data_IF_036768648202
#
_entry.id   IF_036768648202
#
_cell.length_a   1.000
_cell.length_b   1.000
_cell.length_c   1.000
_cell.angle_alpha   90.00
_cell.angle_beta   90.00
_cell.angle_gamma   90.00
#
_symmetry.space_group_name_H-M   'P 1'
#
loop_
_entity.id
_entity.type
_entity.pdbx_description
1 polymer ?
#
# COMPACT_ATOMS: atom_id res chain seq x y z
N UNK A 1 19.18 -24.96 -5.76
CA UNK A 1 18.46 -23.66 -5.25
C UNK A 1 18.35 -22.90 -6.27
N UNK A 2 16.83 -22.43 -6.95
CA UNK A 2 16.85 -21.65 -8.14
C UNK A 2 16.69 -20.46 -7.62
N UNK A 3 18.06 -20.07 -9.05
CA UNK A 3 18.29 -18.57 -9.32
C UNK A 3 16.86 -17.39 -9.34
N UNK A 4 16.93 -16.34 -8.49
CA UNK A 4 16.00 -15.67 -8.88
C UNK A 4 15.82 -14.67 -9.98
N UNK A 5 14.82 -14.97 -10.84
CA UNK A 5 14.48 -14.15 -11.83
C UNK A 5 14.12 -12.80 -12.22
N UNK A 6 14.72 -11.82 -12.11
CA UNK A 6 15.10 -10.49 -11.59
C UNK A 6 14.68 -10.14 -13.19
N UNK A 7 14.83 -10.59 -14.09
CA UNK A 7 14.26 -10.11 -15.47
C UNK A 7 12.49 -10.32 -15.27
N UNK A 8 12.40 -11.39 -14.44
CA UNK A 8 10.80 -11.09 -14.66
C UNK A 8 10.08 -9.97 -13.87
N UNK A 9 10.52 -9.35 -13.14
CA UNK A 9 10.17 -7.95 -13.09
C UNK A 9 10.37 -7.13 -13.78
N UNK A 10 10.84 -6.68 -14.54
CA UNK A 10 11.29 -5.94 -15.90
C UNK A 10 9.74 -6.22 -16.50
N UNK A 11 10.13 -7.78 -17.18
CA UNK A 11 8.65 -7.89 -17.66
C UNK A 11 7.49 -7.38 -17.31
N UNK A 12 7.16 -8.06 -16.02
CA UNK A 12 5.65 -7.69 -15.38
C UNK A 12 5.51 -6.45 -14.43
N UNK A 13 6.75 -5.16 -14.98
CA UNK A 13 7.03 -4.45 -14.39
C UNK A 13 5.64 -3.42 -13.59
N UNK A 14 5.10 -3.71 -15.33
CA UNK A 14 3.47 -2.00 -15.21
C UNK A 14 2.57 -2.81 -14.64
N UNK A 15 2.39 -4.50 -15.03
CA UNK A 15 1.20 -5.38 -14.12
C UNK A 15 1.29 -5.06 -12.85
N UNK A 16 2.13 -5.36 -12.07
CA UNK A 16 2.49 -5.45 -10.54
C UNK A 16 2.32 -3.67 -10.31
N UNK A 17 2.54 -2.77 -10.64
CA UNK A 17 2.50 -1.56 -10.60
C UNK A 17 0.70 -1.27 -10.78
N UNK A 18 0.46 -1.78 -11.81
CA UNK A 18 -1.80 -1.47 -12.24
C UNK A 18 -2.18 -2.79 -10.58
N UNK A 19 -1.47 -3.42 -10.64
CA UNK A 19 -2.19 -3.93 -9.39
C UNK A 19 -1.53 -3.73 -8.13
N UNK A 20 -0.89 -2.83 -7.41
CA UNK A 20 -0.50 -2.15 -6.45
C UNK A 20 -1.28 -0.99 -6.23
N UNK A 21 -1.55 0.19 -7.99
CA UNK A 21 -2.83 0.87 -7.49
C UNK A 21 -4.12 0.55 -7.63
N UNK A 22 -4.13 -0.72 -8.01
CA UNK A 22 -5.56 -1.13 -7.92
C UNK A 22 -5.92 -1.81 -6.30
N UNK A 23 -4.63 -1.85 -5.76
CA UNK A 23 -5.10 -2.39 -4.28
C UNK A 23 -5.45 -1.87 -3.14
N UNK A 24 -5.22 -0.44 -3.64
CA UNK A 24 -5.18 0.52 -2.49
C UNK A 24 -6.70 0.81 -2.54
N UNK A 25 -7.97 0.39 -3.47
CA UNK A 25 -9.53 0.69 -2.89
C UNK A 25 -9.91 -1.26 -2.68
N UNK A 26 -9.41 -1.85 -2.51
CA UNK A 26 -9.72 -3.01 -1.96
C UNK A 26 -10.70 -2.23 -0.01
N UNK A 27 -10.14 -1.88 0.38
CA UNK A 27 -10.75 -1.25 1.98
C UNK A 27 -12.24 0.02 1.02
N UNK A 28 -11.75 0.53 0.12
CA UNK A 28 -13.17 1.51 -0.20
C UNK A 28 -14.40 1.65 0.73
N UNK A 29 -14.98 0.90 0.68
CA UNK A 29 -15.84 0.33 1.54
C UNK A 29 -16.32 0.76 3.32
N UNK A 30 -14.95 0.69 3.65
CA UNK A 30 -14.85 1.91 4.95
C UNK A 30 -14.65 3.54 4.77
N UNK A 31 -14.39 3.91 3.78
CA UNK A 31 -14.62 5.35 2.81
C UNK A 31 -16.29 5.60 2.93
N UNK A 32 -17.68 4.63 3.43
CA UNK A 32 -18.37 5.08 3.26
C UNK A 32 -19.32 5.54 5.00
N UNK A 33 -19.52 6.82 4.99
CA UNK A 33 -19.74 8.06 5.83
C UNK A 33 -20.34 7.12 6.89
N UNK A 34 -21.60 6.18 6.61
CA UNK A 34 -22.14 5.64 7.28
C UNK A 34 -21.37 4.34 8.24
N UNK A 35 -20.13 4.11 7.96
CA UNK A 35 -19.34 3.03 8.83
C UNK A 35 -18.34 4.48 9.25
N UNK A 36 -18.33 5.64 8.91
CA UNK A 36 -17.35 6.39 9.72
C UNK A 36 -18.50 7.62 10.73
N UNK A 37 -19.71 7.21 11.09
CA UNK A 37 -21.22 7.91 11.74
C UNK A 37 -21.03 9.34 11.60
N UNK A 38 -21.40 9.48 10.16
CA UNK A 38 -20.82 10.58 9.55
C UNK A 38 -21.99 10.42 8.71
N UNK A 39 -23.26 9.63 9.05
CA UNK A 39 -24.19 9.79 8.04
C UNK A 39 -24.94 10.75 6.76
N UNK A 40 -24.35 11.93 7.19
CA UNK A 40 -25.32 13.27 6.44
C UNK A 40 -24.35 13.41 4.65
N UNK A 41 -22.99 12.92 4.93
CA UNK A 41 -22.53 12.81 3.15
C UNK A 41 -23.09 12.14 2.70
N UNK A 42 -23.50 12.68 1.74
CA UNK A 42 -23.21 11.87 0.65
C UNK A 42 -22.14 11.95 -0.46
N UNK A 43 -21.68 10.68 -0.98
CA UNK A 43 -20.12 10.31 -1.50
C UNK A 43 -20.81 9.53 -3.23
N UNK A 44 -20.28 10.53 -4.36
CA UNK A 44 -20.33 9.48 -5.66
C UNK A 44 -19.82 8.26 -5.64
N UNK A 45 -19.02 8.14 -4.97
CA UNK A 45 -18.64 6.17 -4.68
C UNK A 45 -18.77 6.21 -3.43
N UNK A 46 -19.73 5.45 -2.83
CA UNK A 46 -19.56 4.66 -1.21
C UNK A 46 -19.13 3.65 -0.90
N UNK A 47 -19.37 2.75 -1.89
CA UNK A 47 -19.03 1.42 -1.86
C UNK A 47 -17.70 0.90 -3.20
N UNK A 48 -17.05 -0.21 -2.98
CA UNK A 48 -16.11 -0.43 -3.85
C UNK A 48 -16.64 -1.00 -5.43
N UNK A 49 -17.87 -1.62 -5.21
CA UNK A 49 -19.19 -1.83 -5.99
C UNK A 49 -18.97 -0.41 -7.73
N UNK A 50 -19.31 0.37 -6.77
CA UNK A 50 -19.08 1.28 -7.60
C UNK A 50 -17.99 2.10 -8.76
N UNK A 51 -16.94 1.16 -8.08
CA UNK A 51 -16.30 1.56 -9.19
C UNK A 51 -15.84 0.06 -10.32
N UNK A 52 -16.53 -0.81 -10.69
CA UNK A 52 -16.87 -1.98 -11.49
C UNK A 52 -16.04 -1.22 -12.64
N UNK A 53 -17.14 -0.55 -13.21
CA UNK A 53 -17.10 -0.14 -14.96
C UNK A 53 -15.81 0.91 -14.57
N UNK A 54 -15.07 1.27 -14.34
CA UNK A 54 -13.96 1.95 -14.23
C UNK A 54 -12.60 1.16 -14.33
N UNK A 55 -12.62 0.19 -13.60
CA UNK A 55 -11.32 -0.50 -13.11
C UNK A 55 -11.65 -2.14 -14.15
N UNK A 56 -12.29 -2.19 -15.00
CA UNK A 56 -12.93 -3.37 -15.61
C UNK A 56 -11.66 -3.44 -16.64
N UNK A 57 -10.23 -3.88 -16.62
CA UNK A 57 -8.80 -4.13 -17.07
C UNK A 57 -8.18 -5.36 -16.50
N UNK A 58 -7.89 -5.81 -17.40
CA UNK A 58 -6.59 -6.87 -17.67
C UNK A 58 -5.09 -6.74 -17.75
N UNK A 59 -4.94 -7.46 -16.39
CA UNK A 59 -3.12 -7.83 -16.57
C UNK A 59 -2.94 -8.58 -16.80
N UNK A 60 -1.54 -8.55 -17.24
CA UNK A 60 -1.24 -10.55 -17.83
C UNK A 60 0.44 -11.21 -16.46
N UNK A 61 0.26 -11.76 -15.68
CA UNK A 61 1.04 -12.32 -15.04
C UNK A 61 1.32 -13.37 -14.64
N UNK A 62 2.52 -13.48 -15.29
CA UNK A 62 3.26 -15.29 -15.46
C UNK A 62 2.23 -15.96 -16.64
N UNK A 63 1.75 -15.89 -18.14
CA UNK A 63 1.08 -15.80 -18.46
C UNK A 63 -0.29 -16.06 -18.46
N UNK A 64 -0.58 -15.70 -17.46
CA UNK A 64 -1.94 -15.76 -16.78
C UNK A 64 -3.00 -14.37 -17.07
N UNK A 65 -3.95 -13.96 -18.06
CA UNK A 65 -4.42 -13.32 -17.86
C UNK A 65 -5.58 -13.06 -16.46
N UNK A 66 -5.21 -11.93 -15.80
CA UNK A 66 -6.20 -11.15 -14.60
C UNK A 66 -7.12 -10.19 -14.56
N UNK A 67 -8.42 -10.32 -14.57
CA UNK A 67 -8.98 -9.58 -14.49
C UNK A 67 -9.00 -8.59 -13.52
N UNK A 68 -8.50 -7.35 -12.92
CA UNK A 68 -8.34 -6.59 -11.92
C UNK A 68 -9.76 -6.35 -11.42
N UNK A 69 -11.46 -6.49 -11.92
CA UNK A 69 -12.24 -6.31 -11.01
C UNK A 69 -12.96 -7.99 -10.94
N UNK A 70 -12.83 -8.69 -11.73
CA UNK A 70 -13.73 -10.01 -11.86
C UNK A 70 -13.03 -11.12 -10.92
N UNK A 71 -11.56 -10.86 -10.89
CA UNK A 71 -10.89 -12.21 -10.48
C UNK A 71 -9.51 -11.09 -9.16
N UNK A 72 -9.87 -9.92 -8.94
CA UNK A 72 -8.74 -9.33 -8.02
C UNK A 72 -10.30 -9.32 -6.72
N UNK A 73 -10.44 -7.39 -7.27
CA UNK A 73 -11.62 -6.73 -6.37
C UNK A 73 -12.99 -7.14 -5.98
N UNK A 74 -13.30 -7.75 -6.78
CA UNK A 74 -15.23 -8.59 -6.78
C UNK A 74 -14.69 -9.37 -5.68
N UNK A 75 -15.44 -9.32 -4.27
CA UNK A 75 -15.13 -10.01 -3.36
C UNK A 75 -14.20 -10.69 -3.09
N UNK A 76 -12.88 -9.84 -2.83
CA UNK A 76 -11.49 -9.99 -2.28
C UNK A 76 -11.33 -11.20 -1.02
N UNK A 77 -12.46 -10.46 0.08
CA UNK A 77 -12.53 -10.92 1.21
C UNK A 77 -12.72 -12.54 0.96
N UNK A 78 -13.35 -13.07 0.04
CA UNK A 78 -13.55 -14.60 -0.22
C UNK A 78 -12.17 -15.61 -0.38
N UNK A 79 -11.26 -14.82 -0.37
CA UNK A 79 -9.85 -15.25 -0.94
C UNK A 79 -9.46 -16.89 -0.67
N UNK A 80 -10.01 -17.03 0.59
CA UNK A 80 -9.39 -18.56 1.57
C UNK A 80 -10.34 -19.73 0.55
N UNK A 81 -11.31 -19.15 -0.18
CA UNK A 81 -12.02 -20.20 -0.90
C UNK A 81 -11.91 -20.59 -2.42
N UNK A 82 -10.99 -19.48 -2.50
CA UNK A 82 -10.85 -19.22 -4.29
C UNK A 82 -9.88 -20.64 -4.87
N UNK A 83 -9.87 -21.04 -5.90
CA UNK A 83 -9.05 -21.87 -6.57
C UNK A 83 -9.09 -21.39 -7.86
N UNK A 84 -7.64 -22.05 -8.98
CA UNK A 84 -7.59 -21.37 -9.77
C UNK A 84 -6.52 -20.13 -9.96
N UNK A 85 -5.67 -19.96 -10.86
CA UNK A 85 -4.51 -19.41 -11.52
C UNK A 85 -4.85 -17.83 -11.03
N UNK A 86 -5.93 -17.59 -11.73
CA UNK A 86 -6.67 -16.13 -11.79
C UNK A 86 -7.06 -15.60 -10.72
N UNK A 87 -6.95 -16.16 -9.66
CA UNK A 87 -7.63 -15.55 -8.35
C UNK A 87 -6.16 -15.29 -7.45
N UNK A 88 -4.54 -14.99 -8.21
CA UNK A 88 -3.42 -15.08 -7.55
C UNK A 88 -3.51 -13.98 -6.74
N UNK A 89 -3.99 -12.63 -7.31
CA UNK A 89 -3.76 -11.10 -6.50
C UNK A 89 -4.79 -11.08 -5.21
N UNK A 90 -5.96 -11.89 -5.13
CA UNK A 90 -7.17 -11.77 -4.63
C UNK A 90 -6.60 -12.95 -2.78
N UNK A 91 -5.78 -14.14 -3.43
CA UNK A 91 -5.20 -14.18 -2.41
C UNK A 91 -3.89 -13.78 -1.86
N UNK A 92 -2.87 -13.08 -2.77
CA UNK A 92 -1.95 -12.42 -2.07
C UNK A 92 -2.27 -11.01 -1.04
N UNK A 93 -3.30 -10.51 -2.00
CA UNK A 93 -3.97 -9.69 -1.23
C UNK A 93 -4.12 -10.00 0.18
N UNK A 94 -5.38 -11.21 -0.04
CA UNK A 94 -6.02 -11.29 1.31
C UNK A 94 -4.97 -11.83 2.76
N UNK A 95 -3.89 -12.40 2.17
CA UNK A 95 -3.20 -13.11 2.81
C UNK A 95 -2.12 -11.72 3.83
N UNK A 96 -1.93 -10.59 2.80
CA UNK A 96 -1.38 -9.83 3.78
C UNK A 96 -2.43 -8.68 3.87
N UNK A 97 -3.50 -8.33 3.73
CA UNK A 97 -4.70 -7.70 4.82
C UNK A 97 -5.11 -8.50 6.25
N UNK A 98 -4.90 -9.60 5.69
CA UNK A 98 -5.36 -10.61 7.21
C UNK A 98 -4.61 -10.82 7.98
N UNK A 99 -3.27 -10.49 7.76
CA UNK A 99 -2.00 -10.57 8.90
C UNK A 99 -1.89 -9.13 9.34
N UNK A 100 -1.77 -8.13 8.31
CA UNK A 100 -2.19 -7.20 8.81
C UNK A 100 -2.77 -5.92 9.65
N UNK A 101 -4.55 -6.90 9.54
CA UNK A 101 -5.21 -6.09 10.32
C UNK A 101 -5.64 -7.02 11.78
N UNK A 102 -4.80 -8.48 11.53
CA UNK A 102 -4.73 -8.93 12.97
C UNK A 102 -4.04 -8.15 13.90
N UNK A 103 -2.52 -7.51 13.32
CA UNK A 103 -1.33 -6.77 14.07
C UNK A 103 -1.85 -5.61 14.34
N UNK A 104 -2.62 -5.16 13.28
CA UNK A 104 -2.97 -3.84 14.34
C UNK A 104 -4.20 -3.48 15.04
N UNK A 105 -4.81 -4.71 15.05
CA UNK A 105 -6.12 -4.44 16.01
C UNK A 105 -5.97 -4.94 17.05
N UNK A 106 -4.84 -5.91 17.15
CA UNK A 106 -4.57 -6.35 18.84
C UNK A 106 -5.98 -7.57 19.23
N UNK A 107 -6.10 -6.57 20.73
CA UNK A 107 -7.57 -7.47 21.25
C UNK A 107 -8.67 -6.19 21.40
N UNK A 108 -8.58 -4.97 21.26
CA UNK A 108 -9.19 -4.04 21.70
C UNK A 108 -10.95 -4.52 22.03
N UNK A 109 -11.86 -3.75 22.64
CA UNK A 109 -12.86 -4.23 23.62
C UNK A 109 -14.14 -3.69 22.22
N UNK A 110 -15.00 -4.96 22.18
CA UNK A 110 -16.09 -4.36 20.74
C UNK A 110 -16.52 -3.23 21.26
N UNK A 111 -16.93 -3.09 22.42
CA UNK A 111 -17.99 -2.59 22.63
C UNK A 111 -17.58 -0.74 23.16
N UNK A 112 -16.20 -0.77 22.93
CA UNK A 112 -15.30 0.64 23.14
C UNK A 112 -15.42 1.29 21.78
N UNK A 113 -16.47 2.43 21.45
CA UNK A 113 -15.70 3.05 20.16
C UNK A 113 -15.35 4.47 20.59
N UNK A 114 -14.65 5.14 19.28
CA UNK A 114 -14.26 6.22 19.65
C UNK A 114 -15.44 7.14 19.99
N UNK A 115 -15.74 7.80 21.20
CA UNK A 115 -16.45 8.84 21.47
C UNK A 115 -15.79 10.25 21.06
N UNK A 116 -16.79 11.45 20.60
CA UNK A 116 -18.12 11.25 20.79
C UNK A 116 -18.64 10.63 19.39
N UNK A 117 -19.62 9.94 19.02
CA UNK A 117 -20.18 9.29 18.16
C UNK A 117 -20.28 10.22 16.60
N UNK A 118 -20.57 11.81 17.16
CA UNK A 118 -20.71 12.67 16.49
C UNK A 118 -19.73 13.22 15.84
N UNK A 119 -18.90 13.09 16.31
CA UNK A 119 -17.15 14.04 16.18
C UNK A 119 -16.37 13.22 16.63
N UNK A 120 -16.24 11.93 15.73
CA UNK A 120 -14.83 11.13 15.82
C UNK A 120 -13.41 11.77 15.31
N UNK A 121 -12.32 11.07 15.67
CA UNK A 121 -11.19 11.48 15.80
C UNK A 121 -10.13 10.45 15.76
N UNK A 122 -8.99 11.09 15.01
CA UNK A 122 -8.05 10.30 15.26
C UNK A 122 -6.96 10.47 15.94
N UNK A 123 -6.49 9.90 16.68
CA UNK A 123 -5.64 9.62 17.92
C UNK A 123 -4.06 9.89 17.36
N UNK A 124 -3.47 10.23 18.26
CA UNK A 124 -1.34 10.13 17.97
C UNK A 124 -1.35 8.48 18.43
N UNK A 125 0.02 8.27 18.52
CA UNK A 125 0.49 6.91 19.10
C UNK A 125 0.55 6.98 20.67
N UNK A 126 0.72 8.20 21.22
CA UNK A 126 0.50 8.43 22.81
C UNK A 126 -0.77 8.48 23.09
N UNK A 127 -2.58 7.93 22.37
CA UNK A 127 -3.59 8.17 22.25
C UNK A 127 -4.27 9.76 22.72
N UNK A 128 -3.41 10.92 22.50
CA UNK A 128 -3.63 11.75 22.42
C UNK A 128 -4.54 12.62 21.55
N UNK A 129 -5.27 13.87 21.37
CA UNK A 129 -5.93 14.16 20.13
C UNK A 129 -4.86 14.62 18.88
N UNK A 130 -5.37 14.13 18.08
CA UNK A 130 -4.14 14.33 16.77
C UNK A 130 -5.00 15.43 15.22
N UNK A 131 -6.24 14.61 15.13
CA UNK A 131 -7.48 15.30 14.49
C UNK A 131 -8.57 15.08 14.04
N UNK A 132 -9.54 15.71 13.90
CA UNK A 132 -10.85 15.15 13.53
C UNK A 132 -10.83 14.47 12.10
N UNK A 133 -12.20 13.72 11.86
CA UNK A 133 -11.83 12.75 10.57
C UNK A 133 -12.01 14.01 9.41
N UNK A 134 -12.20 13.58 8.35
CA UNK A 134 -11.82 14.53 7.09
C UNK A 134 -13.60 14.83 6.85
N UNK A 135 -14.30 14.21 7.35
CA UNK A 135 -15.68 14.25 7.24
C UNK A 135 -16.47 15.55 8.30
N UNK A 136 -15.69 16.01 9.20
CA UNK A 136 -15.68 17.13 9.90
C UNK A 136 -15.18 18.28 9.55
N UNK A 137 -14.21 18.08 8.33
CA UNK A 137 -13.41 18.86 7.77
C UNK A 137 -13.50 19.86 6.39
N UNK A 138 -14.21 19.06 5.67
CA UNK A 138 -13.94 18.91 4.75
C UNK A 138 -15.56 19.31 4.05
N UNK A 139 -16.16 20.11 3.28
CA UNK A 139 -17.72 19.86 2.64
C UNK A 139 -17.43 18.51 1.77
N UNK A 140 -18.42 18.00 1.37
CA UNK A 140 -19.16 17.42 0.27
C UNK A 140 -18.87 16.95 -0.53
N UNK A 141 -18.70 18.33 -1.37
CA UNK A 141 -18.60 18.85 -2.57
C UNK A 141 -17.04 18.64 -2.87
N UNK A 142 -16.05 19.34 -2.16
CA UNK A 142 -14.72 18.88 -1.85
C UNK A 142 -14.02 17.45 -1.99
N UNK A 143 -15.04 16.72 -1.13
CA UNK A 143 -14.83 15.30 -0.89
C UNK A 143 -14.92 14.67 -2.67
N UNK A 144 -16.18 15.03 -2.84
CA UNK A 144 -16.38 14.42 -4.61
C UNK A 144 -15.41 14.50 -5.39
N UNK A 145 -15.11 16.02 -5.54
CA UNK A 145 -14.39 16.58 -6.40
C UNK A 145 -12.87 15.60 -5.94
N UNK A 146 -12.27 15.30 -4.71
CA UNK A 146 -10.84 14.26 -4.84
C UNK A 146 -11.32 12.46 -5.56
N UNK A 147 -12.42 12.37 -4.71
CA UNK A 147 -13.07 11.15 -5.59
C UNK A 147 -13.30 11.21 -6.91
N UNK A 148 -13.97 12.48 -7.56
CA UNK A 148 -13.93 12.26 -8.78
C UNK A 148 -12.45 12.29 -9.73
N UNK A 149 -11.26 13.26 -9.60
CA UNK A 149 -9.97 13.32 -10.07
C UNK A 149 -9.85 12.12 -9.86
N UNK A 150 -9.43 11.11 -8.56
CA UNK A 150 -9.12 10.08 -8.51
C UNK A 150 -9.31 8.50 -9.53
N UNK A 151 -10.76 8.45 -9.31
CA UNK A 151 -11.39 7.98 -10.42
C UNK A 151 -10.84 8.20 -12.09
N UNK A 152 -10.67 9.21 -12.44
CA UNK A 152 -10.01 10.20 -13.63
C UNK A 152 -8.90 9.72 -13.89
N UNK A 153 -7.55 9.77 -12.82
CA UNK A 153 -6.35 9.76 -13.13
C UNK A 153 -6.19 7.62 -12.66
N UNK A 154 -6.86 7.00 -12.18
CA UNK A 154 -6.91 5.44 -11.99
C UNK A 154 -7.54 5.15 -13.75
N UNK A 155 -8.26 5.82 -14.55
CA UNK A 155 -8.59 4.99 -15.29
C UNK A 155 -7.76 5.32 -16.11
N UNK A 156 -7.25 6.92 -16.65
CA UNK A 156 -6.13 7.08 -17.10
C UNK A 156 -4.78 6.12 -17.30
N UNK A 157 -4.45 6.11 -15.79
CA UNK A 157 -3.06 5.41 -15.43
C UNK A 157 -3.35 3.55 -16.03
N UNK A 158 -4.59 3.27 -15.72
CA UNK A 158 -5.08 1.64 -16.30
C UNK A 158 -4.90 1.37 -17.42
N UNK A 159 -5.52 2.72 -18.38
CA UNK A 159 -5.40 2.71 -20.07
C UNK A 159 -4.03 3.12 -20.64
N UNK A 160 -3.22 3.51 -19.81
CA UNK A 160 -1.77 4.00 -20.53
C UNK A 160 -0.83 2.91 -20.53
N UNK A 161 -0.39 3.60 -22.13
CA UNK A 161 0.52 2.81 -22.86
C UNK A 161 1.43 1.70 -21.71
N UNK A 162 2.37 2.38 -20.74
CA UNK A 162 3.38 2.60 -19.98
C UNK A 162 3.68 3.33 -18.99
N UNK A 163 3.12 2.87 -18.05
CA UNK A 163 3.03 3.20 -16.40
C UNK A 163 4.67 4.14 -15.97
N UNK A 164 4.43 5.57 -15.87
CA UNK A 164 4.83 6.33 -15.36
C UNK A 164 4.93 6.68 -14.05
N UNK A 165 6.25 6.73 -13.43
CA UNK A 165 6.49 6.74 -12.21
C UNK A 165 5.65 8.21 -11.14
N UNK A 166 5.82 9.30 -12.11
CA UNK A 166 5.09 10.27 -11.55
C UNK A 166 3.46 10.67 -11.30
N UNK A 167 2.81 9.54 -12.27
CA UNK A 167 1.30 9.13 -11.91
C UNK A 167 1.22 8.36 -11.06
N UNK A 168 2.20 7.16 -10.67
CA UNK A 168 1.68 6.58 -9.55
C UNK A 168 1.88 7.21 -8.14
N UNK A 169 3.15 8.67 -8.10
CA UNK A 169 3.09 9.53 -7.06
C UNK A 169 1.88 10.12 -6.90
N UNK A 170 1.32 10.39 -7.74
CA UNK A 170 0.36 11.59 -7.93
C UNK A 170 -1.01 10.82 -7.27
N UNK A 171 -1.46 9.37 -7.58
CA UNK A 171 -2.31 8.45 -7.23
C UNK A 171 -2.46 8.38 -5.90
N UNK A 172 -0.94 8.30 -5.03
CA UNK A 172 -1.01 7.86 -4.14
C UNK A 172 -1.06 8.85 -3.14
N UNK A 173 -0.77 9.75 -3.44
CA UNK A 173 -1.08 11.28 -2.66
C UNK A 173 -2.54 11.91 -2.78
N UNK A 174 -3.56 11.44 -3.81
CA UNK A 174 -4.70 11.55 -4.04
C UNK A 174 -5.32 10.34 -2.81
N UNK A 175 -5.04 9.29 -2.87
CA UNK A 175 -5.42 8.50 -1.95
C UNK A 175 -4.67 8.47 -0.40
N UNK A 176 -3.87 9.14 -0.03
CA UNK A 176 -3.54 9.32 0.88
C UNK A 176 -4.43 10.54 1.67
N UNK A 177 -5.20 11.62 0.78
CA UNK A 177 -5.29 12.66 1.04
C UNK A 177 -6.94 12.88 1.08
N UNK A 178 -7.28 11.36 0.88
CA UNK A 178 -8.45 11.11 1.09
C UNK A 178 -8.73 10.10 2.38
N UNK A 179 -7.37 9.13 2.55
CA UNK A 179 -7.88 8.22 3.53
C UNK A 179 -6.81 8.45 4.84
N UNK A 180 -5.94 9.56 4.55
CA UNK A 180 -5.12 10.30 6.08
C UNK A 180 -6.00 10.58 6.91
N UNK A 181 -7.32 11.18 6.68
CA UNK A 181 -8.36 11.69 7.42
C UNK A 181 -9.65 10.44 8.28
N UNK A 182 -9.22 9.52 7.44
CA UNK A 182 -10.51 8.42 7.97
C UNK A 182 -9.90 7.63 8.97
N UNK A 183 -10.87 6.99 9.83
CA UNK A 183 -11.01 5.93 10.63
C UNK A 183 -10.35 4.55 9.83
N UNK A 184 -9.19 3.58 10.35
CA UNK A 184 -8.91 1.96 9.86
C UNK A 184 -9.83 1.42 10.87
N UNK A 185 -9.65 1.93 11.97
CA UNK A 185 -10.97 1.19 12.71
C UNK A 185 -11.82 2.37 13.86
N UNK A 186 -13.00 2.04 14.32
CA UNK A 186 -13.57 3.22 15.07
C UNK A 186 -13.62 2.83 16.47
N UNK A 187 -12.89 1.46 17.16
CA UNK A 187 -12.79 1.33 17.99
C UNK A 187 -11.34 2.29 19.33
N UNK A 188 -11.50 2.20 20.14
CA UNK A 188 -10.78 2.74 21.11
C UNK A 188 -9.82 1.81 22.01
N UNK A 189 -8.75 1.95 22.27
CA UNK A 189 -7.91 3.11 21.77
C UNK A 189 -6.78 3.02 20.34
N UNK A 190 -7.67 2.20 19.76
CA UNK A 190 -6.75 1.86 17.88
C UNK A 190 -6.94 2.65 16.86
N UNK A 191 -7.15 4.06 17.04
CA UNK A 191 -7.68 5.15 16.28
C UNK A 191 -6.68 5.82 15.82
N UNK A 192 -5.36 5.37 16.48
CA UNK A 192 -4.44 6.24 16.56
C UNK A 192 -3.44 5.93 14.60
N UNK A 193 -4.35 4.52 14.07
CA UNK A 193 -4.35 4.12 12.33
C UNK A 193 -5.18 5.08 11.72
N UNK A 194 -4.33 5.80 10.90
CA UNK A 194 -5.91 5.92 9.62
C UNK A 194 -5.99 4.89 8.48
N UNK A 195 -7.32 5.28 7.38
CA UNK A 195 -7.65 4.16 6.85
C UNK A 195 -6.64 3.91 5.78
N UNK A 196 -5.30 5.91 5.52
CA UNK A 196 -3.91 5.47 4.80
C UNK A 196 -3.16 4.12 5.32
N UNK A 197 -2.82 4.27 6.47
CA UNK A 197 -1.89 3.38 6.88
C UNK A 197 -2.33 1.75 6.59
N UNK A 198 -3.55 1.62 6.90
CA UNK A 198 -4.16 0.35 6.56
C UNK A 198 -3.92 0.09 5.58
N UNK A 199 -4.53 0.66 4.32
CA UNK A 199 -4.62 0.71 2.43
C UNK A 199 -2.82 0.14 2.32
N UNK A 200 -2.27 1.76 3.16
CA UNK A 200 -0.97 1.25 2.33
C UNK A 200 -0.50 -0.03 3.19
N UNK A 201 -0.09 -0.14 4.07
CA UNK A 201 0.44 -1.98 4.43
C UNK A 201 0.14 -2.60 3.96
N UNK A 202 -1.02 -2.72 4.29
CA UNK A 202 -2.11 -4.05 3.13
C UNK A 202 -1.29 -4.07 1.92
N UNK A 203 -1.54 -3.10 1.05
CA UNK A 203 -0.92 -3.02 -0.47
C UNK A 203 0.27 -3.33 -0.96
N UNK A 204 1.44 -2.99 0.29
CA UNK A 204 2.62 -3.11 0.41
C UNK A 204 3.34 -4.59 0.49
N UNK A 205 2.60 -5.07 1.50
CA UNK A 205 2.09 -6.46 1.72
C UNK A 205 2.18 -7.04 0.60
N UNK A 206 1.22 -6.81 -0.15
CA UNK A 206 0.85 -7.43 -1.47
C UNK A 206 1.36 -7.35 -2.80
N UNK A 207 2.05 -6.45 -2.80
CA UNK A 207 3.40 -6.42 -3.87
C UNK A 207 4.09 -6.60 -3.53
N UNK A 208 5.11 -6.97 -2.67
CA UNK A 208 6.15 -7.54 -1.84
C UNK A 208 6.01 -9.37 -2.24
N UNK A 209 4.86 -9.64 -1.80
CA UNK A 209 4.33 -10.82 -1.91
C UNK A 209 4.22 -11.54 -3.65
N UNK A 210 3.89 -10.70 -4.00
CA UNK A 210 3.41 -10.73 -5.50
C UNK A 210 4.76 -10.84 -6.52
N UNK A 211 5.54 -9.72 -6.23
CA UNK A 211 6.90 -10.04 -6.90
C UNK A 211 8.03 -10.67 -6.40
N UNK A 212 7.71 -11.45 -5.04
CA UNK A 212 8.60 -12.32 -4.60
C UNK A 212 7.59 -13.79 -5.25
N UNK A 213 6.61 -14.04 -5.87
CA UNK A 213 5.98 -15.00 -6.40
C UNK A 213 6.25 -14.83 -7.85
N UNK A 214 6.68 -13.71 -8.51
CA UNK A 214 6.99 -13.77 -9.52
C UNK A 214 8.59 -13.97 -9.76
N UNK A 215 9.51 -14.06 -9.20
CA UNK A 215 10.79 -13.85 -8.93
C UNK A 215 10.79 -15.31 -9.04
N UNK A 216 10.03 -15.83 -8.16
CA UNK A 216 10.50 -17.71 -8.24
C UNK A 216 9.75 -18.71 -9.09
N UNK A 217 9.04 -17.95 -10.24
CA UNK A 217 7.82 -18.27 -10.79
C UNK A 217 7.85 -18.32 -12.26
N UNK A 218 8.64 -19.35 -13.43
CA UNK A 218 7.47 -18.86 -14.90
C UNK A 218 6.55 -18.81 -15.30
N UNK A 219 5.73 -19.48 -14.20
CA UNK A 219 4.19 -19.89 -14.52
C UNK A 219 3.45 -19.95 -13.06
N UNK A 220 2.22 -19.61 -13.30
CA UNK A 220 1.32 -20.10 -11.91
C UNK A 220 0.80 -21.49 -11.75
N UNK A 221 1.81 -22.52 -11.29
CA UNK A 221 1.34 -23.40 -11.46
C UNK A 221 0.34 -23.88 -9.73
N UNK A 222 0.68 -23.51 -8.76
CA UNK A 222 -0.69 -23.45 -7.74
C UNK A 222 -0.86 -22.11 -7.49
N UNK A 223 -1.95 -21.78 -6.43
CA UNK A 223 -1.92 -20.71 -5.40
C UNK A 223 -1.10 -20.80 -4.36
N UNK A 224 -0.59 -19.87 -3.86
CA UNK A 224 0.28 -20.20 -2.80
C UNK A 224 -0.32 -19.96 -1.27
N UNK A 225 0.14 -20.75 0.08
CA UNK A 225 -0.97 -20.81 1.04
C UNK A 225 -0.16 -19.61 1.72
N UNK A 226 -1.31 -20.09 2.94
CA UNK A 226 -0.40 -18.60 3.91
C UNK A 226 0.69 -18.40 4.48
N UNK A 227 0.70 -20.22 4.39
CA UNK A 227 2.05 -20.18 5.52
C UNK A 227 3.60 -20.14 4.76
N UNK A 228 3.34 -19.69 3.61
CA UNK A 228 4.23 -20.17 2.30
C UNK A 228 4.97 -18.73 1.92
N UNK A 229 3.92 -17.14 2.19
CA UNK A 229 4.06 -16.06 1.95
C UNK A 229 4.93 -15.83 3.34
N UNK A 230 5.62 -14.94 3.11
CA UNK A 230 6.78 -13.93 4.26
C UNK A 230 7.51 -12.93 3.67
N UNK A 231 7.61 -12.17 4.84
CA UNK A 231 8.22 -10.70 4.06
C UNK A 231 9.69 -10.42 4.91
N UNK A 232 9.96 -9.52 4.48
CA UNK A 232 11.42 -8.83 5.44
C UNK A 232 11.61 -7.39 4.96
N UNK A 233 11.98 -6.79 6.47
CA UNK A 233 12.77 -5.40 5.86
C UNK A 233 13.97 -5.38 5.36
N UNK A 234 14.09 -4.49 4.07
CA UNK A 234 15.30 -4.04 3.33
C UNK A 234 15.33 -3.26 4.03
N UNK A 235 16.86 -2.41 4.97
CA UNK A 235 16.99 -1.49 5.26
C UNK A 235 18.34 -1.27 4.23
N UNK A 236 18.48 0.13 3.51
CA UNK A 236 19.81 0.74 2.96
C UNK A 236 20.16 1.88 3.40
N UNK A 237 21.26 1.50 4.47
CA UNK A 237 21.86 2.69 5.27
C UNK A 237 22.83 2.90 4.71
N UNK A 238 23.69 4.09 4.95
CA UNK A 238 24.49 4.76 4.81
C UNK A 238 24.88 6.36 5.26
N UNK A 239 26.53 6.46 5.91
CA UNK A 239 26.55 7.32 7.03
C UNK A 239 25.96 8.83 6.54
N UNK A 240 24.64 9.23 6.18
CA UNK A 240 23.97 10.29 6.35
C UNK A 240 23.91 11.76 7.42
N UNK A 241 24.34 10.99 8.46
CA UNK A 241 24.47 12.21 9.68
C UNK A 241 26.03 12.80 9.42
N UNK A 242 26.98 11.68 9.91
CA UNK A 242 28.37 11.93 8.91
C UNK A 242 28.67 12.69 7.63
N UNK A 243 27.56 12.52 6.56
CA UNK A 243 27.80 13.18 5.31
C UNK A 243 27.37 14.88 5.80
N UNK A 244 26.46 14.82 6.72
CA UNK A 244 25.71 16.27 7.17
C UNK A 244 26.78 17.11 8.20
N UNK A 245 27.82 16.31 8.72
CA UNK A 245 28.41 16.94 9.96
C UNK A 245 29.99 17.45 9.12
N UNK A 246 29.84 17.07 8.37
CA UNK A 246 30.46 17.99 7.41
C UNK A 246 30.91 18.95 6.82
N UNK A 247 29.02 19.71 6.88
CA UNK A 247 29.14 20.66 6.60
C UNK A 247 29.68 22.08 7.83
N UNK A 248 30.68 22.98 7.99
CA UNK A 248 31.30 23.99 8.18
C UNK A 248 29.86 25.22 8.97
N UNK A 249 28.82 25.35 7.70
CA UNK A 249 28.02 26.12 7.71
C UNK A 249 26.28 25.51 7.72
N UNK A 250 25.53 26.50 8.25
CA UNK A 250 24.10 26.04 8.34
C UNK A 250 23.44 25.60 7.04
N UNK A 251 23.95 26.25 6.04
CA UNK A 251 23.45 26.04 4.73
C UNK A 251 23.87 24.71 3.67
N UNK A 252 24.86 24.71 4.14
CA UNK A 252 25.87 22.94 4.01
C UNK A 252 25.43 21.99 4.38
N UNK A 253 25.08 21.77 6.05
CA UNK A 253 24.28 21.20 6.41
C UNK A 253 22.75 20.78 5.23
N UNK A 254 22.12 21.72 5.00
CA UNK A 254 20.96 21.62 4.69
C UNK A 254 21.26 21.12 3.28
N UNK A 255 22.36 21.60 2.67
CA UNK A 255 22.55 20.97 0.94
C UNK A 255 23.06 19.87 1.07
N UNK A 256 23.72 18.98 2.47
CA UNK A 256 24.18 17.13 2.44
C UNK A 256 22.55 16.70 2.79
N UNK A 257 21.79 17.60 3.44
CA UNK A 257 20.39 16.66 4.03
C UNK A 257 19.90 16.97 2.70
N UNK A 258 19.67 17.64 1.63
CA UNK A 258 18.69 17.67 0.42
C UNK A 258 19.59 16.71 -0.19
N UNK A 259 20.72 16.19 -0.71
CA UNK A 259 21.17 15.44 -1.35
C UNK A 259 21.17 13.90 -0.99
N UNK A 260 20.89 13.90 -0.11
CA UNK A 260 20.94 12.52 0.86
C UNK A 260 19.15 12.26 0.09
N UNK A 261 18.00 13.48 0.22
CA UNK A 261 16.90 13.37 0.44
C UNK A 261 17.15 12.51 -0.97
N UNK A 262 17.59 13.10 -1.77
CA UNK A 262 17.41 13.11 -3.47
C UNK A 262 18.01 11.85 -3.90
N UNK A 263 19.19 10.74 -3.23
CA UNK A 263 19.49 9.74 -3.18
C UNK A 263 18.82 8.84 -2.80
N UNK A 264 17.92 8.79 -1.71
CA UNK A 264 16.49 8.07 -1.11
C UNK A 264 15.65 8.06 -1.79
N UNK A 265 15.61 8.80 -2.28
CA UNK A 265 14.26 9.05 -3.99
C UNK A 265 14.56 8.26 -4.67
N UNK A 266 15.97 8.22 -5.64
CA UNK A 266 16.41 7.28 -6.40
C UNK A 266 16.46 5.73 -6.10
N UNK A 267 16.99 5.92 -4.75
CA UNK A 267 17.28 4.29 -4.22
C UNK A 267 15.30 3.89 -4.37
N UNK A 268 14.77 4.81 -3.76
CA UNK A 268 12.93 4.42 -3.48
C UNK A 268 12.64 4.05 -5.24
N UNK A 269 13.10 4.91 -6.29
CA UNK A 269 12.53 5.00 -7.70
C UNK A 269 12.71 3.24 -8.38
N UNK A 270 13.99 3.29 -7.91
CA UNK A 270 14.79 1.78 -8.41
C UNK A 270 13.73 0.30 -7.78
N UNK A 271 13.57 0.70 -6.31
CA UNK A 271 13.13 -0.48 -5.55
C UNK A 271 11.39 -0.94 -5.79
N UNK A 272 10.99 0.75 -5.82
CA UNK A 272 9.42 0.43 -6.00
C UNK A 272 8.76 0.37 -7.14
N UNK A 273 9.63 0.61 -8.44
CA UNK A 273 9.35 1.38 -9.85
C UNK A 273 10.21 0.58 -10.78
N UNK A 274 11.29 0.45 -10.70
CA UNK A 274 12.11 -0.09 -12.24
C UNK A 274 12.06 -1.33 -11.80
N UNK A 275 12.26 -2.49 -10.32
CA UNK A 275 12.13 -3.50 -10.06
C UNK A 275 11.07 -3.27 -8.82
N UNK A 276 9.49 -3.24 -8.87
CA UNK A 276 8.78 -3.23 -8.06
C UNK A 276 8.74 -4.39 -7.07
N UNK A 277 9.79 -4.30 -6.17
CA UNK A 277 10.37 -5.34 -4.97
C UNK A 277 9.18 -5.30 -3.77
N UNK A 278 8.88 -4.05 -3.34
CA UNK A 278 8.22 -3.86 -2.37
C UNK A 278 7.78 -2.46 -2.23
N UNK A 279 7.74 -1.32 -1.20
CA UNK A 279 7.27 -0.54 -0.96
C UNK A 279 8.03 0.39 0.33
N UNK A 280 8.53 1.58 0.33
CA UNK A 280 9.39 2.27 1.90
C UNK A 280 8.00 2.21 2.76
N UNK A 281 8.29 1.48 4.02
CA UNK A 281 7.55 1.57 4.96
C UNK A 281 8.21 2.86 5.91
N UNK A 282 9.40 3.00 6.11
CA UNK A 282 9.97 4.11 6.89
C UNK A 282 11.25 4.70 6.55
N UNK A 283 11.60 6.01 6.40
CA UNK A 283 12.81 6.37 6.52
C UNK A 283 13.10 7.46 7.35
N UNK A 284 14.30 7.40 8.07
CA UNK A 284 14.78 8.55 9.05
C UNK A 284 16.42 8.92 8.30
N UNK A 285 17.40 9.62 9.24
CA UNK A 285 18.63 9.69 9.26
C UNK A 285 19.31 9.01 9.15
N UNK A 286 19.28 7.88 9.42
CA UNK A 286 20.10 6.42 9.26
C UNK A 286 20.16 5.52 8.21
N UNK A 287 18.50 5.70 8.02
CA UNK A 287 18.23 5.30 6.45
C UNK A 287 16.83 5.05 5.62
N UNK A 288 16.37 4.35 4.69
CA UNK A 288 15.37 3.96 4.03
C UNK A 288 15.39 2.47 3.79
N UNK A 289 13.99 2.48 4.46
CA UNK A 289 13.56 1.02 4.91
C UNK A 289 12.08 0.24 4.16
N UNK A 290 12.10 -1.00 3.38
CA UNK A 290 11.54 -1.28 2.66
C UNK A 290 10.82 -2.32 3.17
N UNK A 291 9.61 -2.94 3.17
CA UNK A 291 9.29 -4.18 3.48
C UNK A 291 9.10 -4.56 1.71
N UNK A 292 9.85 -6.23 2.07
CA UNK A 292 10.19 -6.82 0.66
C UNK A 292 9.94 -8.16 0.72
N UNK A 293 9.85 -9.20 -0.30
CA UNK A 293 10.07 -11.04 -0.17
C UNK A 293 10.76 -11.13 0.37
N UNK A 294 10.53 -12.60 1.64
CA UNK A 294 11.52 -13.25 2.15
C UNK A 294 13.35 -13.25 1.19
N UNK A 295 12.30 -14.24 0.37
CA UNK A 295 13.30 -14.83 -1.13
C UNK A 295 14.85 -13.74 -1.36
N UNK A 296 14.48 -12.48 -1.62
CA UNK A 296 15.65 -11.64 -1.73
C UNK A 296 16.94 -11.80 -0.46
N UNK A 297 17.19 -11.73 0.59
CA UNK A 297 18.33 -12.49 1.42
C UNK A 297 17.85 -13.49 1.99
N UNK A 298 19.48 -14.24 2.66
CA UNK A 298 20.03 -15.24 3.17
C UNK A 298 19.72 -14.65 4.88
N UNK A 299 19.56 -15.48 5.37
CA UNK A 299 19.89 -15.46 7.27
C UNK A 299 21.87 -15.91 7.10
N UNK A 300 21.83 -15.16 7.85
CA UNK A 300 23.54 -15.54 7.98
C UNK A 300 23.81 -14.25 8.85
N UNK A 301 24.00 -15.44 10.36
CA UNK A 301 24.25 -15.47 11.94
C UNK A 301 23.44 -13.76 12.16
N UNK A 302 22.46 -13.93 12.35
CA UNK A 302 22.16 -12.58 13.01
C UNK A 302 21.62 -11.19 12.00
N UNK A 303 21.66 -11.44 10.99
CA UNK A 303 21.78 -10.70 9.78
C UNK A 303 21.05 -11.45 8.40
N UNK A 304 20.36 -10.51 7.55
CA UNK A 304 19.46 -10.98 6.43
C UNK A 304 20.47 -9.99 5.50
N UNK A 305 21.33 -11.13 4.34
CA UNK A 305 22.36 -10.38 3.22
C UNK A 305 21.59 -10.84 1.97
N UNK A 306 21.47 -9.56 1.43
CA UNK A 306 20.81 -9.77 -0.10
C UNK A 306 21.11 -11.06 -1.02
N UNK A 307 20.17 -11.43 -1.78
CA UNK A 307 21.13 -12.58 -2.64
C UNK A 307 20.88 -12.15 -4.24
#
# INVERSE_FOLDING_TARGET
>A
MSKLKLENLTKHRDDILKAEIISLLTLWDKINPNNQNKANINLNKKSLSDWKNGIKYKIEILGEDIDLWDNFLSEWRGWRKRKGNKYLLQVLYGIGESLNSGIDKGSPKEDIKVAPENERWLSNPFGSFKNKILYLLVDEASINHIINNLENDIIRFLNSKEVNWNDIGLIKEEFKSLYQGLLSDDRFPINDVSLWEQAYMATTMFKASLSEFILKNDKIQSLPERTDIKWRILGIQYDKLGLAEKGYKPQQIQWYRNITREIDNEIKKLLEYEYPIGNEIYRDETGIYFLVGEALGEDNDGFAVLK
#
